data_IF_018555826875
#
_entry.id   IF_018555826875
#
_cell.length_a   1.000
_cell.length_b   1.000
_cell.length_c   1.000
_cell.angle_alpha   90.00
_cell.angle_beta   90.00
_cell.angle_gamma   90.00
#
_symmetry.space_group_name_H-M   'P 1'
#
loop_
_entity.id
_entity.type
_entity.pdbx_description
1 polymer ?
#
# COMPACT_ATOMS: atom_id res chain seq x y z
N UNK A 1 -21.29 -6.50 15.11
CA UNK A 1 -21.10 -5.48 14.21
C UNK A 1 -19.71 -5.01 14.21
N UNK A 2 -18.74 -6.09 15.17
CA UNK A 2 -17.12 -6.09 14.92
C UNK A 2 -16.54 -6.07 13.46
N UNK A 3 -17.38 -7.30 12.76
CA UNK A 3 -17.23 -7.56 11.00
C UNK A 3 -17.44 -5.99 10.47
N UNK A 4 -18.24 -5.60 10.52
CA UNK A 4 -18.52 -4.16 9.66
C UNK A 4 -17.37 -3.23 9.65
N UNK A 5 -16.90 -3.09 11.17
CA UNK A 5 -16.09 -1.91 11.39
C UNK A 5 -14.64 -2.51 11.34
N UNK A 6 -14.21 -3.50 10.79
CA UNK A 6 -12.91 -4.16 10.53
C UNK A 6 -13.28 -4.06 9.04
N UNK A 7 -14.01 -4.43 7.94
CA UNK A 7 -14.65 -4.01 6.77
C UNK A 7 -14.20 -2.54 6.31
N UNK A 8 -14.78 -1.46 6.90
CA UNK A 8 -14.71 0.18 6.85
C UNK A 8 -13.51 0.20 6.99
N UNK A 9 -12.93 -0.28 7.97
CA UNK A 9 -11.45 0.11 8.60
C UNK A 9 -9.95 -0.24 7.26
N UNK A 10 -10.72 -1.30 6.57
CA UNK A 10 -9.75 -2.02 5.39
C UNK A 10 -10.30 -1.01 4.20
N UNK A 11 -11.19 -0.51 3.93
CA UNK A 11 -11.55 -0.17 2.87
C UNK A 11 -10.81 1.41 2.89
N UNK A 12 -11.28 2.13 4.20
CA UNK A 12 -10.88 3.40 4.50
C UNK A 12 -8.96 3.90 4.19
N UNK A 13 -8.68 3.08 4.71
CA UNK A 13 -6.96 3.01 4.69
C UNK A 13 -6.19 1.98 3.91
N UNK A 14 -7.37 1.48 2.61
CA UNK A 14 -6.77 1.00 1.33
C UNK A 14 -6.62 2.76 0.51
N UNK A 15 -8.30 3.15 0.48
CA UNK A 15 -8.65 4.40 -0.12
C UNK A 15 -7.63 5.66 0.36
N UNK A 16 -7.34 5.64 1.23
CA UNK A 16 -6.22 6.61 1.74
C UNK A 16 -5.15 6.39 1.11
N UNK A 17 -4.12 5.20 1.29
CA UNK A 17 -3.48 4.68 0.92
C UNK A 17 -3.59 5.32 -0.77
N UNK A 18 -4.42 4.70 -1.40
CA UNK A 18 -4.10 4.58 -2.73
C UNK A 18 -4.33 6.15 -3.66
N UNK A 19 -5.31 7.05 -2.56
CA UNK A 19 -4.98 8.32 -2.95
C UNK A 19 -3.88 9.10 -2.84
N UNK A 20 -3.23 8.74 -1.67
CA UNK A 20 -1.67 9.22 -1.20
C UNK A 20 -1.27 8.88 -1.99
N UNK A 21 -0.92 8.08 -2.27
CA UNK A 21 -0.09 7.41 -4.16
C UNK A 21 -0.04 7.83 -5.12
N UNK A 22 -1.36 7.93 -5.14
CA UNK A 22 -1.34 8.79 -6.89
C UNK A 22 -1.71 10.02 -6.78
N UNK A 23 -1.72 10.67 -5.88
CA UNK A 23 -1.17 12.77 -5.49
C UNK A 23 0.30 12.72 -5.46
N UNK A 24 1.10 11.80 -4.75
CA UNK A 24 2.57 11.71 -5.09
C UNK A 24 2.67 11.52 -6.39
N UNK A 25 2.62 10.23 -6.42
CA UNK A 25 3.19 9.83 -7.72
C UNK A 25 3.02 10.55 -9.24
N UNK A 26 2.13 10.64 -9.47
CA UNK A 26 1.31 11.91 -10.33
C UNK A 26 2.77 12.69 -10.67
N UNK A 27 2.62 13.83 -9.83
CA UNK A 27 3.87 15.21 -9.73
C UNK A 27 5.07 14.58 -9.67
N UNK A 28 5.07 13.43 -9.20
CA UNK A 28 6.86 13.22 -9.24
C UNK A 28 7.23 12.68 -10.35
N UNK A 29 6.48 11.81 -11.20
CA UNK A 29 6.87 10.98 -12.28
C UNK A 29 6.56 12.52 -13.28
N UNK A 30 5.78 13.59 -13.54
CA UNK A 30 5.93 14.68 -14.29
C UNK A 30 6.83 16.15 -14.22
N UNK A 31 7.45 15.71 -12.92
CA UNK A 31 8.87 16.65 -12.22
C UNK A 31 9.76 16.42 -12.22
N UNK A 32 10.22 15.17 -12.56
CA UNK A 32 11.34 14.06 -12.74
C UNK A 32 11.54 14.39 -14.44
N UNK A 33 12.92 14.88 -14.30
CA UNK A 33 13.63 14.74 -16.02
C UNK A 33 13.41 13.21 -16.57
N UNK A 34 13.07 13.02 -17.69
CA UNK A 34 12.77 12.10 -18.23
C UNK A 34 14.09 10.73 -18.60
N UNK A 35 15.75 11.38 -18.35
CA UNK A 35 16.61 10.84 -18.27
C UNK A 35 16.73 10.17 -16.64
N UNK A 36 16.42 10.49 -15.90
CA UNK A 36 16.03 10.02 -14.34
C UNK A 36 15.27 8.90 -14.09
N UNK A 37 14.10 9.44 -15.05
CA UNK A 37 12.61 8.37 -15.15
C UNK A 37 12.52 6.86 -16.18
N UNK A 38 13.52 7.01 -17.16
CA UNK A 38 13.15 6.17 -18.07
C UNK A 38 15.18 6.19 -18.73
N UNK A 39 15.57 4.99 -18.65
CA UNK A 39 17.03 4.31 -19.49
C UNK A 39 16.53 4.49 -20.86
N UNK A 40 16.77 5.60 -21.23
CA UNK A 40 16.48 5.96 -22.88
C UNK A 40 17.24 4.80 -23.92
N UNK A 41 18.53 4.39 -23.76
CA UNK A 41 18.56 2.68 -24.31
C UNK A 41 17.94 1.98 -24.44
N UNK A 42 16.95 1.65 -23.01
CA UNK A 42 16.29 0.41 -22.89
C UNK A 42 14.99 0.64 -22.58
N UNK A 43 14.59 2.00 -22.84
CA UNK A 43 12.68 2.04 -22.38
C UNK A 43 12.57 1.80 -21.13
N UNK A 44 13.18 1.26 -20.22
CA UNK A 44 13.19 0.99 -19.09
C UNK A 44 12.77 1.70 -17.45
N UNK A 45 11.88 1.63 -16.34
CA UNK A 45 12.22 2.28 -15.61
C UNK A 45 13.49 2.50 -15.03
N UNK A 46 14.09 3.91 -14.56
CA UNK A 46 15.38 3.56 -14.07
C UNK A 46 15.22 2.84 -11.94
N UNK A 47 16.77 2.32 -12.19
CA UNK A 47 16.83 1.80 -10.56
C UNK A 47 16.79 3.23 -10.03
N UNK A 48 17.16 4.13 -10.07
CA UNK A 48 17.40 5.51 -9.12
C UNK A 48 15.94 6.04 -8.80
N UNK A 49 15.20 5.98 -9.93
CA UNK A 49 13.46 6.24 -9.85
C UNK A 49 12.66 5.36 -9.06
N UNK A 50 13.16 4.05 -8.97
CA UNK A 50 12.46 2.98 -8.49
C UNK A 50 12.80 3.59 -6.98
N UNK A 51 14.54 2.93 -6.62
CA UNK A 51 14.67 3.08 -5.20
C UNK A 51 14.61 4.15 -4.29
N UNK A 52 14.41 5.59 -4.94
CA UNK A 52 14.95 7.01 -4.58
C UNK A 52 13.55 7.63 -4.48
N UNK A 53 12.71 7.30 -5.35
CA UNK A 53 11.08 7.91 -5.27
C UNK A 53 10.12 6.80 -5.24
N UNK A 54 10.25 5.64 -5.69
CA UNK A 54 9.03 4.71 -5.72
C UNK A 54 8.94 4.02 -4.42
N UNK A 55 9.87 3.37 -4.28
CA UNK A 55 9.67 2.61 -2.70
C UNK A 55 9.67 3.71 -1.64
N UNK A 56 10.29 4.61 -1.39
CA UNK A 56 10.26 5.94 -0.41
C UNK A 56 8.48 5.62 -0.15
N UNK A 57 8.52 6.46 -1.46
CA UNK A 57 6.51 6.61 -1.35
C UNK A 57 5.72 5.48 -1.16
N UNK A 58 5.69 4.79 -2.15
CA UNK A 58 4.85 3.33 -1.68
C UNK A 58 4.96 2.79 -0.15
N UNK A 59 6.06 2.87 0.49
CA UNK A 59 6.38 2.60 1.86
C UNK A 59 5.30 3.77 3.13
N UNK A 60 5.90 4.99 2.43
CA UNK A 60 5.15 5.68 3.38
C UNK A 60 3.44 6.13 3.35
N UNK A 61 2.82 6.05 2.01
CA UNK A 61 1.41 6.13 1.96
C UNK A 61 1.00 4.63 2.49
N UNK A 62 1.58 3.43 2.37
CA UNK A 62 1.30 1.98 3.04
C UNK A 62 1.37 2.29 4.68
N UNK A 63 2.35 2.89 5.16
CA UNK A 63 2.16 2.99 6.47
C UNK A 63 0.89 3.80 6.76
N UNK A 64 0.69 4.91 5.85
CA UNK A 64 -0.40 6.17 6.33
C UNK A 64 -1.56 5.25 6.54
N UNK A 65 -2.07 4.37 5.72
CA UNK A 65 -3.09 2.95 5.19
C UNK A 65 -3.24 2.36 6.54
N UNK A 66 -1.64 1.77 6.86
CA UNK A 66 -1.78 1.04 8.20
C UNK A 66 -2.19 1.65 9.55
N UNK A 67 -1.17 2.49 9.07
CA UNK A 67 -2.26 3.71 10.82
C UNK A 67 -3.30 3.84 10.58
N UNK A 68 -3.98 4.41 10.38
CA UNK A 68 -5.56 4.85 9.14
C UNK A 68 -6.67 3.70 9.87
N UNK A 69 -6.02 2.38 9.27
CA UNK A 69 -6.63 1.07 9.28
C UNK A 69 -6.98 0.89 11.36
N UNK A 70 -5.15 0.87 11.33
CA UNK A 70 -5.17 0.66 13.01
C UNK A 70 -6.10 1.64 13.83
N UNK A 71 -6.38 2.45 13.50
CA UNK A 71 -6.80 3.60 14.34
C UNK A 71 -8.57 3.66 14.06
N UNK A 72 -9.24 3.31 12.80
CA UNK A 72 -10.05 2.98 12.42
C UNK A 72 -10.90 1.81 13.69
N UNK A 73 -10.30 0.38 13.13
CA UNK A 73 -10.53 -0.84 14.14
C UNK A 73 -10.86 -1.06 15.41
N UNK A 74 -10.06 -0.29 15.52
CA UNK A 74 -9.86 -0.06 17.26
C UNK A 74 -9.94 -1.40 18.12
N UNK A 75 -9.56 -1.81 19.25
CA UNK A 75 -9.57 -2.84 20.43
C UNK A 75 -9.29 -4.56 19.63
N UNK A 76 -9.89 -5.44 19.81
CA UNK A 76 -9.92 -6.58 19.34
C UNK A 76 -10.17 -7.00 18.12
N UNK A 77 -10.59 -6.02 16.91
CA UNK A 77 -10.33 -5.77 15.74
C UNK A 77 -9.68 -5.52 14.93
N UNK A 78 -8.56 -4.61 15.71
CA UNK A 78 -7.20 -4.18 14.83
C UNK A 78 -6.50 -4.91 14.26
N UNK A 79 -5.78 -6.18 14.93
CA UNK A 79 -4.59 -6.92 14.48
C UNK A 79 -5.47 -7.97 13.17
N UNK A 80 -6.91 -8.23 13.09
CA UNK A 80 -7.22 -8.24 12.36
C UNK A 80 -7.59 -7.78 10.86
N UNK A 81 -7.80 -6.38 11.15
CA UNK A 81 -8.05 -5.59 10.06
C UNK A 81 -6.40 -5.08 9.34
N UNK A 82 -5.60 -4.68 10.35
CA UNK A 82 -3.70 -4.62 9.44
C UNK A 82 -4.25 -6.24 8.96
N UNK A 83 -4.11 -7.35 9.32
CA UNK A 83 -3.92 -8.59 8.64
C UNK A 83 -4.62 -8.68 7.17
N UNK A 84 -6.12 -8.14 7.28
CA UNK A 84 -6.79 -7.62 6.05
C UNK A 84 -6.11 -7.44 5.16
N UNK A 85 -6.09 -6.01 5.69
CA UNK A 85 -5.45 -4.94 4.38
C UNK A 85 -3.74 -5.08 3.78
N UNK A 86 -3.29 -6.05 4.61
CA UNK A 86 -2.09 -6.24 4.36
C UNK A 86 -2.32 -7.88 3.14
N UNK A 87 -3.28 -8.79 3.32
CA UNK A 87 -3.91 -9.39 2.33
C UNK A 87 -4.28 -8.45 1.11
N UNK A 88 -5.25 -7.83 1.58
CA UNK A 88 -5.99 -7.31 0.53
C UNK A 88 -4.99 -6.41 -0.80
N UNK A 89 -3.86 -5.79 -0.21
CA UNK A 89 -2.87 -5.14 -0.52
C UNK A 89 -1.39 -6.15 -1.58
N UNK A 90 -1.95 -7.51 -0.79
CA UNK A 90 -0.51 -8.05 -1.51
C UNK A 90 -1.56 -8.61 -2.78
N UNK A 91 -2.62 -9.53 -2.47
CA UNK A 91 -3.63 -9.81 -3.35
C UNK A 91 -3.86 -9.19 -4.72
N UNK A 92 -4.01 -7.92 -4.60
CA UNK A 92 -5.01 -6.74 -5.43
C UNK A 92 -3.40 -6.58 -6.24
N UNK A 93 -2.40 -6.65 -5.54
CA UNK A 93 -1.07 -5.80 -6.50
C UNK A 93 -0.73 -7.34 -6.84
N UNK A 94 -0.93 -8.53 -6.83
CA UNK A 94 -0.56 -9.43 -7.47
C UNK A 94 -1.35 -9.47 -8.72
N UNK A 95 -2.52 -9.52 -8.60
CA UNK A 95 -3.78 -9.17 -9.45
C UNK A 95 -3.34 -8.45 -10.53
N UNK A 96 -3.16 -7.04 -10.66
CA UNK A 96 -2.55 -6.05 -11.29
C UNK A 96 -1.23 -6.55 -11.64
N UNK A 97 -0.24 -7.09 -11.19
CA UNK A 97 0.95 -7.95 -12.27
C UNK A 97 0.84 -8.46 -12.87
N UNK A 98 -0.28 -9.94 -12.99
CA UNK A 98 -0.87 -10.79 -13.67
C UNK A 98 -1.62 -9.85 -14.85
N UNK A 99 -2.44 -9.13 -14.74
CA UNK A 99 -3.16 -8.35 -15.59
C UNK A 99 -1.97 -7.57 -16.69
N UNK A 100 -1.10 -6.90 -15.60
CA UNK A 100 -0.23 -6.61 -16.55
C UNK A 100 0.50 -6.91 -17.60
N UNK A 101 1.34 -8.27 -17.28
CA UNK A 101 1.66 -9.51 -18.00
C UNK A 101 1.07 -9.64 -19.03
N UNK A 102 -0.36 -10.39 -18.81
CA UNK A 102 -1.01 -11.14 -19.66
C UNK A 102 -1.83 -9.80 -20.38
N UNK A 103 -2.54 -8.93 -20.10
CA UNK A 103 -2.81 -7.85 -20.90
C UNK A 103 -1.52 -7.43 -21.68
N UNK A 104 -0.41 -7.34 -22.17
CA UNK A 104 0.63 -7.08 -22.86
C UNK A 104 0.44 -7.87 -23.95
N UNK A 105 0.65 -9.51 -23.71
CA UNK A 105 0.96 -10.47 -24.75
C UNK A 105 -0.55 -10.77 -25.33
N UNK A 106 -1.92 -9.88 -24.88
CA UNK A 106 -3.22 -10.06 -26.10
C UNK A 106 -3.01 -8.75 -26.96
N UNK A 107 -2.50 -7.64 -26.55
CA UNK A 107 -2.60 -6.45 -26.74
C UNK A 107 -1.68 -6.84 -28.21
N UNK A 108 -0.85 -7.47 -27.84
CA UNK A 108 0.57 -7.91 -29.04
C UNK A 108 0.18 -8.56 -30.46
N UNK A 109 -1.24 -10.01 -29.52
CA UNK A 109 -1.55 -10.52 -30.38
C UNK A 109 -2.97 -10.03 -31.44
N UNK A 110 -3.39 -8.97 -30.90
CA UNK A 110 -4.17 -8.41 -31.43
C UNK A 110 -4.08 -7.03 -32.41
N UNK A 111 -2.48 -6.57 -32.05
CA UNK A 111 -1.65 -5.80 -33.16
C UNK A 111 -1.56 -6.34 -33.96
N UNK A 112 -0.89 -7.94 -34.24
CA UNK A 112 -0.50 -9.19 -35.01
C UNK A 112 -1.79 -9.43 -35.93
N UNK A 113 -3.03 -9.41 -35.49
CA UNK A 113 -3.96 -9.59 -36.42
C UNK A 113 -4.55 -8.57 -37.10
N UNK A 114 -4.30 -7.44 -36.48
CA UNK A 114 -4.99 -5.95 -37.14
C UNK A 114 -3.86 -5.59 -38.74
N UNK A 115 -2.68 -6.30 -38.78
CA UNK A 115 -1.45 -6.03 -39.84
C UNK A 115 -1.89 -6.78 -41.13
N UNK A 116 -3.09 -7.48 -41.36
CA UNK A 116 -3.82 -8.50 -42.12
C UNK A 116 -3.79 -7.90 -42.98
N UNK A 117 -4.70 -6.86 -42.71
CA UNK A 117 -6.10 -5.96 -43.52
C UNK A 117 -5.83 -4.79 -43.90
N UNK A 118 -5.08 -4.66 -45.28
CA UNK A 118 -5.05 -3.33 -46.24
C UNK A 118 -4.89 -1.68 -45.58
N UNK A 119 -5.08 -0.89 -46.15
CA UNK A 119 -3.68 0.32 -46.45
C UNK A 119 -3.95 1.40 -45.69
N UNK A 120 -2.45 1.97 -45.78
CA UNK A 120 -2.29 3.22 -45.14
C UNK A 120 -3.30 4.39 -45.58
N UNK A 121 -3.51 5.23 -44.60
CA UNK A 121 -3.50 6.56 -45.23
C UNK A 121 -3.30 7.55 -43.77
N UNK A 122 -2.55 8.66 -43.56
CA UNK A 122 -2.36 9.91 -43.20
C UNK A 122 -2.37 9.83 -41.52
N UNK A 123 -1.37 10.45 -40.55
CA UNK A 123 -0.74 11.68 -40.17
C UNK A 123 -1.75 12.46 -39.40
N UNK A 124 -2.22 11.62 -38.08
CA UNK A 124 -2.79 12.98 -37.03
C UNK A 124 -1.15 13.05 -36.34
N UNK A 125 -0.86 13.62 -36.58
CA UNK A 125 0.26 14.46 -35.83
C UNK A 125 0.15 15.12 -34.22
N UNK A 126 0.12 13.48 -33.60
CA UNK A 126 0.25 13.34 -31.70
C UNK A 126 1.56 13.09 -31.39
N UNK A 127 1.61 14.69 -31.07
CA UNK A 127 3.14 14.33 -30.14
C UNK A 127 4.05 13.28 -29.52
N UNK A 128 4.92 12.87 -30.15
CA UNK A 128 5.30 11.65 -29.65
C UNK A 128 5.09 11.34 -27.55
N UNK A 129 3.87 11.00 -27.78
CA UNK A 129 3.97 10.10 -26.34
C UNK A 129 4.48 8.98 -26.64
N UNK A 130 6.02 9.41 -25.93
CA UNK A 130 6.78 8.38 -25.79
C UNK A 130 6.18 7.12 -24.68
N UNK A 131 5.91 6.14 -25.05
CA UNK A 131 5.45 5.10 -24.30
C UNK A 131 5.40 5.29 -22.92
N UNK A 132 4.53 4.99 -22.02
CA UNK A 132 5.24 5.01 -20.45
C UNK A 132 5.93 4.41 -20.58
N UNK A 133 7.27 4.96 -19.75
CA UNK A 133 8.22 3.85 -19.52
C UNK A 133 7.93 2.35 -18.78
N UNK A 134 8.50 1.13 -19.49
CA UNK A 134 8.23 -0.08 -19.01
C UNK A 134 8.79 -0.41 -17.24
N UNK A 135 7.98 -0.78 -16.60
CA UNK A 135 8.18 -1.02 -15.61
C UNK A 135 9.05 -2.61 -15.39
N UNK A 136 10.10 -2.56 -14.89
CA UNK A 136 11.21 -4.07 -14.90
C UNK A 136 9.85 -4.95 -13.97
N UNK A 137 10.17 -6.09 -14.50
CA UNK A 137 9.43 -7.42 -13.67
C UNK A 137 9.36 -7.80 -12.37
N UNK A 138 10.52 -7.48 -11.89
CA UNK A 138 10.59 -7.85 -10.45
C UNK A 138 10.22 -6.52 -9.68
N UNK A 139 10.23 -5.30 -10.39
CA UNK A 139 9.68 -3.78 -9.19
C UNK A 139 7.92 -4.53 -8.95
N UNK A 140 7.71 -4.63 -10.66
CA UNK A 140 5.98 -4.88 -10.17
C UNK A 140 5.84 -6.06 -9.20
N UNK A 141 6.74 -6.98 -9.06
CA UNK A 141 6.80 -7.97 -8.26
C UNK A 141 6.69 -8.01 -6.85
N UNK A 142 7.66 -6.92 -6.71
CA UNK A 142 8.13 -6.31 -4.83
C UNK A 142 7.20 -5.11 -4.59
N UNK A 143 6.51 -4.40 -5.43
CA UNK A 143 5.72 -3.12 -4.63
C UNK A 143 4.24 -3.96 -3.84
N UNK A 144 3.82 -5.03 -4.21
CA UNK A 144 3.20 -5.58 -3.12
C UNK A 144 3.20 -5.70 -1.60
N UNK A 145 4.64 -6.39 -1.85
CA UNK A 145 5.13 -6.63 -0.49
C UNK A 145 6.01 -5.42 0.34
N UNK A 146 6.22 -4.21 -0.38
CA UNK A 146 6.63 -3.35 0.52
C UNK A 146 5.83 -2.26 0.83
N UNK A 147 4.20 -2.27 -0.17
CA UNK A 147 3.18 -1.98 0.56
C UNK A 147 2.81 -3.12 1.50
N UNK A 148 2.29 -4.33 1.60
CA UNK A 148 1.92 -5.00 2.51
C UNK A 148 3.12 -4.85 4.10
N UNK A 149 4.27 -4.55 3.77
CA UNK A 149 5.44 -4.09 5.10
C UNK A 149 5.06 -2.91 5.70
N UNK A 150 5.06 -1.80 4.58
CA UNK A 150 4.57 -0.73 5.09
C UNK A 150 3.16 -0.73 6.08
N UNK A 151 2.02 -1.65 5.62
CA UNK A 151 1.19 -1.49 6.41
C UNK A 151 1.16 -2.28 8.19
N UNK A 152 1.86 -3.33 7.55
CA UNK A 152 2.13 -3.76 9.11
C UNK A 152 3.11 -2.56 9.94
N UNK A 153 4.19 -2.11 9.50
CA UNK A 153 4.92 -1.07 10.25
C UNK A 153 4.12 -0.13 10.69
N UNK A 154 2.96 0.86 9.84
CA UNK A 154 1.90 1.26 10.34
C UNK A 154 1.41 0.99 11.38
N UNK A 155 0.34 0.48 11.01
CA UNK A 155 -0.21 -0.63 12.25
C UNK A 155 0.44 -1.10 13.68
N UNK A 156 1.39 -1.38 13.87
CA UNK A 156 2.26 -1.56 14.64
C UNK A 156 2.79 -0.05 15.33
N UNK A 157 3.15 0.70 14.56
CA UNK A 157 3.17 1.77 15.33
C UNK A 157 2.08 2.20 16.30
N UNK A 158 0.75 2.28 15.98
CA UNK A 158 -0.57 2.83 17.07
C UNK A 158 -0.68 2.18 17.85
N UNK A 159 -0.28 0.32 17.76
CA UNK A 159 -0.27 -0.37 18.98
C UNK A 159 0.70 0.40 19.82
N UNK A 160 1.80 0.59 19.68
CA UNK A 160 2.79 0.89 20.64
C UNK A 160 2.52 1.82 21.75
N UNK A 161 1.97 3.02 20.63
CA UNK A 161 1.33 4.19 21.08
C UNK A 161 0.01 3.65 22.06
N UNK A 162 -0.52 3.05 21.99
CA UNK A 162 -1.88 2.91 22.84
C UNK A 162 -1.39 2.10 24.29
N UNK A 163 -0.71 1.05 23.93
CA UNK A 163 0.56 0.74 24.84
C UNK A 163 0.84 1.34 26.08
N UNK A 164 1.78 2.46 25.40
CA UNK A 164 2.47 3.74 26.55
C UNK A 164 1.51 4.55 26.97
N UNK A 165 -0.02 4.70 26.54
CA UNK A 165 -0.93 5.68 26.71
C UNK A 165 -1.74 5.23 27.67
N UNK A 166 -1.83 3.93 27.99
CA UNK A 166 -2.63 2.66 29.02
C UNK A 166 -1.88 3.09 30.22
N UNK A 167 -2.91 4.22 31.01
CA UNK A 167 -2.42 4.12 32.53
C UNK A 167 -2.17 3.20 33.28
N UNK A 168 -1.00 2.68 33.52
CA UNK A 168 -0.35 2.16 34.15
C UNK A 168 -1.41 2.00 35.37
N UNK A 169 -1.64 0.40 35.45
CA UNK A 169 -3.09 0.50 36.10
C UNK A 169 -2.50 0.29 37.72
N UNK A 170 -3.03 1.35 38.40
CA UNK A 170 -3.29 2.08 39.45
C UNK A 170 -3.01 0.52 40.41
N UNK A 171 -1.97 0.63 41.31
CA UNK A 171 -1.40 -0.23 41.95
C UNK A 171 -3.00 -1.09 42.71
N UNK A 172 -3.55 -2.14 42.42
CA UNK A 172 -3.88 -2.97 43.08
C UNK A 172 -3.64 -3.03 44.81
N UNK A 173 -4.29 -2.05 45.35
CA UNK A 173 -4.11 -1.97 46.81
C UNK A 173 -4.23 -3.58 47.31
N UNK A 174 -2.93 -4.29 48.23
CA UNK A 174 -3.99 -5.48 48.79
C UNK A 174 -4.98 -5.26 49.47
N UNK A 175 -6.04 -5.49 49.62
CA UNK A 175 -7.06 -5.76 50.49
C UNK A 175 -6.76 -5.65 52.11
N UNK A 176 -6.55 -4.67 52.53
CA UNK A 176 -6.69 -4.42 53.93
C UNK A 176 -7.85 -5.72 54.76
N UNK A 177 -6.19 -6.70 55.11
CA UNK A 177 -6.88 -7.91 55.79
C UNK A 177 -7.68 -6.97 57.24
N UNK A 178 -8.77 -7.92 57.49
CA UNK A 178 -9.93 -7.38 58.51
C UNK A 178 -9.30 -7.44 59.89
N UNK A 179 -8.95 -6.74 60.62
CA UNK A 179 -7.85 -6.62 61.91
C UNK A 179 -9.17 -7.47 62.56
N UNK A 180 -8.99 -8.43 63.22
CA UNK A 180 -9.96 -8.96 64.06
C UNK A 180 -9.57 -8.48 65.54
N UNK A 181 -10.39 -7.31 65.62
CA UNK A 181 -10.04 -7.07 67.53
C UNK A 181 -11.74 -6.90 68.41
N UNK A 182 -12.41 -7.80 68.11
CA UNK A 182 -13.44 -7.62 69.50
C UNK A 182 -13.78 -8.76 69.73
N UNK A 183 -12.89 -9.49 70.39
CA UNK A 183 -13.27 -10.56 71.62
C UNK A 183 -12.21 -10.59 72.71
N UNK A 184 -12.22 -9.62 73.36
CA UNK A 184 -12.48 -10.17 75.00
C UNK A 184 -13.26 -9.55 75.93
N UNK A 185 -13.90 -10.66 76.54
CA UNK A 185 -14.46 -10.33 77.79
C UNK A 185 -14.10 -10.23 78.93
#
# INVERSE_FOLDING_TARGET
MIWIRVAIAVLLGYLLMTLSYTLTMVPAITLITPDRLADPETGLMTNWFIFVVQFPVALLTAVVGGVVTAFVATGKGRKQAIKGLVGFVIIVGLVGVAVGLFGSVTDEVEAVSRAGDEPVAEELVVSPVEAPPEQPTWNLLLLPFVGGFGVLLGGRFVDRMSDRLAPASIGTFPPSSPSEDSADA
#
